data_IF_531226048990
#
_entry.id   IF_531226048990
#
_cell.length_a   1.000
_cell.length_b   1.000
_cell.length_c   1.000
_cell.angle_alpha   90.00
_cell.angle_beta   90.00
_cell.angle_gamma   90.00
#
_symmetry.space_group_name_H-M   'P 1'
#
loop_
_entity.id
_entity.type
_entity.pdbx_description
1 polymer ?
#
# COMPACT_ATOMS: atom_id res chain seq x y z
N UNK A 1 -11.99 -28.23 23.41
CA UNK A 1 -11.03 -26.79 23.20
C UNK A 1 -10.10 -26.64 22.92
N UNK A 2 -8.83 -27.39 22.48
CA UNK A 2 -7.46 -26.95 21.84
C UNK A 2 -7.60 -26.94 20.69
N UNK A 3 -8.46 -28.03 19.56
CA UNK A 3 -9.19 -28.27 18.43
C UNK A 3 -9.61 -26.87 17.81
N UNK A 4 -10.66 -26.20 18.57
CA UNK A 4 -11.39 -25.09 18.07
C UNK A 4 -10.22 -23.98 18.39
N UNK A 5 -9.13 -23.73 19.19
CA UNK A 5 -8.20 -22.55 19.37
C UNK A 5 -7.30 -22.37 17.82
N UNK A 6 -7.12 -24.00 17.34
CA UNK A 6 -6.01 -24.56 16.46
C UNK A 6 -6.71 -23.31 14.97
N UNK A 7 -8.00 -24.16 14.87
CA UNK A 7 -8.88 -23.84 13.89
C UNK A 7 -9.11 -22.22 13.92
N UNK A 8 -9.10 -21.72 14.98
CA UNK A 8 -9.55 -20.11 15.02
C UNK A 8 -8.35 -19.55 14.46
N UNK A 9 -6.70 -19.61 14.95
CA UNK A 9 -5.74 -19.06 14.41
C UNK A 9 -5.40 -19.63 13.17
N UNK A 10 -5.63 -20.33 12.78
CA UNK A 10 -5.36 -21.06 10.89
C UNK A 10 -6.76 -19.66 10.03
N UNK A 11 -7.51 -19.54 10.87
CA UNK A 11 -8.60 -18.63 10.17
C UNK A 11 -7.92 -16.91 10.36
N UNK A 12 -8.00 -16.94 11.73
CA UNK A 12 -6.92 -15.29 11.87
C UNK A 12 -5.66 -15.02 11.18
N UNK A 13 -5.12 -16.24 10.67
CA UNK A 13 -3.39 -16.05 10.40
C UNK A 13 -3.63 -15.68 8.58
N UNK A 14 -4.69 -15.81 7.91
CA UNK A 14 -5.11 -16.00 6.41
C UNK A 14 -6.19 -14.81 6.97
N UNK A 15 -6.91 -14.53 7.40
CA UNK A 15 -7.17 -13.10 7.55
C UNK A 15 -5.99 -11.82 7.37
N UNK A 16 -5.23 -12.76 8.39
CA UNK A 16 -3.90 -11.32 7.86
C UNK A 16 -3.66 -10.90 7.21
N UNK A 17 -3.41 -11.62 6.14
CA UNK A 17 -2.89 -11.33 4.69
C UNK A 17 -4.41 -10.59 3.93
N UNK A 18 -5.46 -10.76 4.17
CA UNK A 18 -6.46 -10.02 3.69
C UNK A 18 -6.74 -8.48 4.21
N UNK A 19 -5.96 -8.33 5.62
CA UNK A 19 -6.20 -7.05 6.49
C UNK A 19 -5.66 -5.72 5.47
N UNK A 20 -4.77 -5.82 4.65
CA UNK A 20 -4.37 -4.74 3.58
C UNK A 20 -5.53 -4.78 2.49
N UNK A 21 -6.08 -4.94 2.32
CA UNK A 21 -7.62 -5.04 1.42
C UNK A 21 -8.51 -4.51 1.90
N UNK A 22 -8.34 -3.84 3.93
CA UNK A 22 -9.29 -3.33 4.29
C UNK A 22 -8.76 -1.64 4.71
N UNK A 23 -7.72 -1.99 4.18
CA UNK A 23 -6.61 -0.67 4.93
C UNK A 23 -7.22 0.34 4.11
N UNK A 24 -7.39 1.68 5.37
CA UNK A 24 -8.11 3.15 4.92
C UNK A 24 -7.75 3.39 3.42
N UNK A 25 -6.28 3.71 3.36
CA UNK A 25 -5.85 4.06 2.18
C UNK A 25 -6.30 3.48 0.78
N UNK A 26 -7.22 2.35 0.77
CA UNK A 26 -7.57 2.24 -0.75
C UNK A 26 -8.86 2.85 -1.00
N UNK A 27 -9.68 3.41 0.21
CA UNK A 27 -11.11 4.01 -0.32
C UNK A 27 -10.83 5.05 -0.45
N UNK A 28 -9.45 6.06 -0.34
CA UNK A 28 -9.42 7.41 -0.54
C UNK A 28 -9.56 7.45 -2.37
N UNK A 29 -10.31 8.58 -2.29
CA UNK A 29 -10.29 9.37 -3.89
C UNK A 29 -8.88 9.52 -4.15
N UNK A 30 -8.89 8.76 -5.55
CA UNK A 30 -7.53 9.30 -6.24
C UNK A 30 -7.09 10.17 -6.12
N UNK A 31 -7.68 11.47 -6.55
CA UNK A 31 -6.97 12.91 -6.47
C UNK A 31 -6.64 13.25 -4.51
N UNK A 32 -6.94 12.80 -3.93
CA UNK A 32 -6.87 12.95 -2.23
C UNK A 32 -5.55 12.10 -2.19
N UNK A 33 -5.70 10.63 -2.63
CA UNK A 33 -4.13 10.33 -2.57
C UNK A 33 -3.03 10.63 -3.47
N UNK A 34 -3.18 11.35 -4.47
CA UNK A 34 -2.37 12.15 -5.29
C UNK A 34 -1.66 12.96 -4.58
N UNK A 35 -2.48 14.32 -4.03
CA UNK A 35 -1.90 14.99 -3.38
C UNK A 35 -1.11 14.62 -2.20
N UNK A 36 -1.61 13.57 -1.48
CA UNK A 36 -0.35 13.04 -0.45
C UNK A 36 0.60 12.88 -1.18
N UNK A 37 0.65 11.91 -2.09
CA UNK A 37 2.08 11.54 -2.83
C UNK A 37 3.23 12.99 -3.28
N UNK A 38 2.46 14.17 -3.84
CA UNK A 38 2.46 15.14 -4.45
C UNK A 38 3.98 15.66 -2.53
N UNK A 39 3.05 15.69 -1.80
CA UNK A 39 3.77 16.07 -0.47
C UNK A 39 5.03 15.69 -0.07
N UNK A 40 5.08 14.27 -0.56
CA UNK A 40 6.34 13.79 -0.48
C UNK A 40 7.81 14.19 -0.71
N UNK A 41 9.15 14.01 -0.21
CA UNK A 41 10.13 14.30 -0.69
C UNK A 41 10.43 13.01 -2.23
N UNK A 42 10.84 14.14 -3.40
CA UNK A 42 10.96 13.19 -4.29
C UNK A 42 12.38 13.11 -4.67
N UNK A 43 13.28 12.79 -4.38
CA UNK A 43 14.59 12.55 -4.55
C UNK A 43 14.86 10.80 -5.79
N UNK A 44 14.78 10.95 -6.64
CA UNK A 44 14.43 10.21 -7.95
C UNK A 44 16.60 9.45 -7.76
N UNK A 45 17.51 10.70 -7.61
CA UNK A 45 18.38 9.63 -7.58
C UNK A 45 19.09 8.51 -6.13
N UNK A 46 18.23 8.95 -5.11
CA UNK A 46 18.33 7.47 -4.72
C UNK A 46 17.18 6.88 -4.38
N UNK A 47 17.95 5.26 -4.66
CA UNK A 47 16.89 4.13 -4.80
C UNK A 47 16.07 4.00 -3.21
N UNK A 48 16.39 4.92 -2.18
CA UNK A 48 15.76 4.87 -0.63
C UNK A 48 14.94 5.63 -0.74
N UNK A 49 14.29 6.53 -2.14
CA UNK A 49 13.50 7.53 -2.02
C UNK A 49 12.20 7.18 -2.27
N UNK A 50 11.12 8.13 -1.57
CA UNK A 50 9.91 8.25 -1.71
C UNK A 50 9.21 7.73 -2.71
N UNK A 51 9.50 8.08 -4.04
CA UNK A 51 8.95 7.12 -5.36
C UNK A 51 9.65 5.63 -5.38
N UNK A 52 10.40 5.34 -5.20
CA UNK A 52 10.60 4.07 -5.46
C UNK A 52 10.25 2.88 -4.21
N UNK A 53 10.02 3.78 -2.80
CA UNK A 53 9.13 3.15 -1.88
C UNK A 53 7.86 2.77 -2.45
N UNK A 54 7.02 3.40 -2.94
CA UNK A 54 5.80 3.61 -3.13
C UNK A 54 5.37 2.79 -3.98
N UNK A 55 6.25 2.72 -5.46
CA UNK A 55 5.95 1.82 -6.25
C UNK A 55 6.44 0.18 -5.70
N UNK A 56 6.72 0.03 -5.16
CA UNK A 56 6.96 -1.84 -4.62
C UNK A 56 5.76 -2.11 -3.66
N UNK A 57 4.64 -0.60 -2.88
CA UNK A 57 4.07 -1.52 -1.72
C UNK A 57 2.68 -2.51 -2.43
N UNK A 58 2.31 -1.67 -3.89
CA UNK A 58 1.21 -2.31 -4.41
C UNK A 58 0.92 -1.59 -5.78
N UNK A 59 0.30 -2.66 -6.82
CA UNK A 59 0.15 -2.62 -8.39
C UNK A 59 -0.54 -1.25 -8.43
N UNK A 60 -1.77 -0.53 -7.14
CA UNK A 60 -2.05 0.30 -7.53
C UNK A 60 -1.72 1.70 -7.33
N UNK A 61 -0.47 1.95 -6.83
CA UNK A 61 0.61 2.82 -5.86
C UNK A 61 1.13 3.05 -7.45
N UNK A 62 1.66 1.86 -7.67
CA UNK A 62 2.90 1.90 -8.91
C UNK A 62 2.17 2.02 -9.81
N UNK A 63 0.96 1.75 -10.52
CA UNK A 63 0.18 2.40 -11.34
C UNK A 63 0.21 3.82 -11.48
N UNK A 64 0.23 4.53 -10.46
CA UNK A 64 -0.48 5.72 -10.39
C UNK A 64 0.92 6.54 -10.63
N UNK A 65 2.40 6.07 -10.34
CA UNK A 65 3.51 7.04 -10.39
C UNK A 65 4.24 6.59 -11.83
N UNK A 66 3.55 5.60 -12.99
CA UNK A 66 3.62 5.41 -13.88
C UNK A 66 2.81 6.28 -14.90
N UNK A 67 1.22 6.60 -14.44
CA UNK A 67 0.56 7.65 -15.09
C UNK A 67 0.31 8.98 -14.53
N UNK A 68 1.45 9.27 -13.52
CA UNK A 68 1.17 10.62 -13.22
C UNK A 68 2.98 11.46 -13.43
N UNK A 69 3.21 12.18 -14.04
CA UNK A 69 4.52 12.31 -14.46
C UNK A 69 5.25 13.70 -13.21
N UNK A 70 4.50 14.27 -12.79
CA UNK A 70 4.74 15.27 -11.35
C UNK A 70 5.22 14.27 -10.36
N UNK A 71 5.10 12.82 -10.05
CA UNK A 71 5.42 12.16 -9.30
C UNK A 71 7.01 11.55 -8.69
N UNK A 72 7.41 11.67 -10.76
CA UNK A 72 8.77 11.82 -10.49
C UNK A 72 9.58 12.68 -10.94
#
# INVERSE_FOLDING_TARGET
LRHLRKQKNGIYHRLQVYQSLFAPIRRLPLDVLLHIFQLLPVDTVNLNSTPWILGNICYSWRSLYLSFPMLW
#
